data_IF_939803950652
#
_entry.id   IF_939803950652
#
_cell.length_a   1.000
_cell.length_b   1.000
_cell.length_c   1.000
_cell.angle_alpha   90.00
_cell.angle_beta   90.00
_cell.angle_gamma   90.00
#
_symmetry.space_group_name_H-M   'P 1'
#
loop_
_entity.id
_entity.type
_entity.pdbx_description
1 polymer ?
#
# COMPACT_ATOMS: atom_id res chain seq x y z
N UNK A 1 10.68 3.24 11.37
CA UNK A 1 11.00 2.91 10.42
C UNK A 1 11.52 4.61 9.93
N UNK A 2 12.44 4.66 9.62
CA UNK A 2 12.78 5.92 8.48
C UNK A 2 12.09 6.15 7.65
N UNK A 3 11.14 7.21 7.24
CA UNK A 3 10.52 7.55 6.00
C UNK A 3 12.12 7.77 4.65
N UNK A 4 12.09 6.85 3.98
CA UNK A 4 12.53 6.79 3.09
C UNK A 4 12.40 7.81 1.90
N UNK A 5 13.01 8.89 1.32
CA UNK A 5 12.98 9.63 0.45
C UNK A 5 13.16 8.68 -0.82
N UNK A 6 12.50 8.99 -1.68
CA UNK A 6 12.61 8.12 -3.24
C UNK A 6 12.42 9.26 -4.36
N UNK A 7 13.55 9.12 -5.22
CA UNK A 7 14.10 10.39 -6.29
C UNK A 7 13.07 10.43 -7.20
N UNK A 8 11.84 9.01 -7.23
CA UNK A 8 11.14 8.94 -7.85
C UNK A 8 10.67 6.95 -8.05
N UNK A 9 9.77 6.55 -9.06
CA UNK A 9 9.53 5.42 -9.44
C UNK A 9 10.81 4.27 -9.86
N UNK A 10 11.26 3.33 -9.02
CA UNK A 10 12.28 2.99 -9.45
C UNK A 10 11.97 1.55 -10.48
N UNK A 11 12.57 1.99 -11.51
CA UNK A 11 12.04 0.56 -13.07
C UNK A 11 12.22 -0.44 -12.20
N UNK A 12 13.26 -1.17 -11.55
CA UNK A 12 13.35 -2.41 -11.54
C UNK A 12 12.72 -2.74 -10.24
N UNK A 13 12.46 -2.00 -9.56
CA UNK A 13 11.50 -2.32 -8.43
C UNK A 13 9.93 -2.61 -9.35
N UNK A 14 9.56 -1.82 -9.55
CA UNK A 14 8.65 -1.85 -10.85
C UNK A 14 8.44 -3.72 -11.28
N UNK A 15 9.59 -3.57 -11.99
CA UNK A 15 9.21 -4.65 -12.85
C UNK A 15 9.89 -5.56 -11.83
N UNK A 16 10.55 -6.26 -10.90
CA UNK A 16 10.30 -7.42 -9.76
C UNK A 16 8.94 -7.21 -9.42
N UNK A 17 8.57 -6.48 -9.29
CA UNK A 17 6.83 -6.75 -8.50
C UNK A 17 6.17 -7.21 -9.31
N UNK A 18 6.00 -6.87 -10.71
CA UNK A 18 5.14 -7.26 -11.47
C UNK A 18 5.27 -8.53 -11.91
N UNK A 19 6.87 -8.89 -11.83
CA UNK A 19 7.09 -10.00 -12.19
C UNK A 19 6.91 -11.36 -10.72
N UNK A 20 6.36 -10.78 -9.82
CA UNK A 20 6.01 -11.68 -8.55
C UNK A 20 7.34 -11.68 -7.52
N UNK A 21 8.49 -11.25 -7.89
CA UNK A 21 9.64 -11.63 -7.10
C UNK A 21 10.25 -10.58 -6.36
N UNK A 22 9.29 -9.34 -5.86
CA UNK A 22 9.45 -8.22 -5.23
C UNK A 22 9.04 -8.75 -3.58
N UNK A 23 9.84 -9.00 -2.57
CA UNK A 23 9.55 -9.02 -1.24
C UNK A 23 8.82 -8.12 -0.18
N UNK A 24 9.24 -6.92 -1.03
CA UNK A 24 8.09 -5.77 -0.36
C UNK A 24 7.56 -4.98 -0.81
N UNK A 25 6.14 -5.62 -1.22
CA UNK A 25 5.35 -4.21 -1.84
C UNK A 25 5.13 -3.05 -1.14
N UNK A 26 5.56 -2.93 0.02
CA UNK A 26 5.74 -1.09 0.96
C UNK A 26 6.58 -0.40 -0.25
N UNK A 27 7.38 -0.79 -0.76
CA UNK A 27 8.80 -0.01 -1.30
C UNK A 27 8.13 0.58 -2.63
N UNK A 28 7.38 -0.31 -3.05
CA UNK A 28 6.50 0.08 -4.52
C UNK A 28 4.99 0.80 -4.38
N UNK A 29 4.19 -0.24 -3.59
CA UNK A 29 2.90 0.49 -3.47
C UNK A 29 2.51 1.52 -2.27
N UNK A 30 1.45 1.94 -2.12
CA UNK A 30 1.32 3.11 -1.19
C UNK A 30 1.58 4.65 -1.08
N UNK A 31 1.37 5.22 -0.03
CA UNK A 31 2.41 6.51 -0.38
C UNK A 31 3.68 6.61 -0.30
N UNK A 32 4.59 7.33 -0.92
CA UNK A 32 6.07 7.44 -0.92
C UNK A 32 6.19 8.94 -1.29
N UNK A 33 7.02 9.27 -0.48
CA UNK A 33 7.93 10.90 -0.57
C UNK A 33 9.24 10.75 -1.53
N UNK A 34 8.74 12.06 -2.86
CA UNK A 34 9.34 11.93 -3.45
C UNK A 34 9.66 13.71 -3.44
N UNK A 35 10.98 14.08 -2.69
CA UNK A 35 11.14 15.20 -1.99
C UNK A 35 10.64 15.98 -1.59
N UNK A 36 9.73 16.99 -1.73
CA UNK A 36 8.73 17.92 -1.19
C UNK A 36 7.19 17.31 -1.36
N UNK A 37 6.79 16.28 -2.04
CA UNK A 37 5.79 15.82 -2.40
C UNK A 37 5.30 14.75 -2.40
N UNK A 38 4.07 14.03 -2.11
CA UNK A 38 3.72 12.58 -1.80
C UNK A 38 3.06 11.83 -3.59
N UNK A 39 3.94 11.04 -3.76
CA UNK A 39 3.19 10.35 -4.83
C UNK A 39 2.84 8.84 -4.53
N UNK A 40 1.40 8.85 -4.93
CA UNK A 40 0.57 7.47 -4.39
C UNK A 40 0.69 6.41 -5.11
N UNK A 41 0.63 5.66 -5.29
CA UNK A 41 1.21 4.02 -6.21
C UNK A 41 0.57 3.09 -6.13
N UNK A 42 -0.42 2.80 -7.00
CA UNK A 42 -1.37 2.11 -6.48
C UNK A 42 -1.07 1.06 -7.66
N UNK A 43 -1.58 -0.53 -7.92
CA UNK A 43 -1.66 -1.62 -8.43
C UNK A 43 -2.95 -1.92 -8.70
N UNK A 44 -3.32 -2.29 -9.77
CA UNK A 44 -5.03 -2.17 -10.20
C UNK A 44 -5.22 -2.99 -11.55
N UNK A 45 -4.98 -4.14 -12.21
CA UNK A 45 -5.34 -4.44 -13.38
C UNK A 45 -6.53 -3.92 -13.63
N UNK A 46 -7.76 -4.32 -12.68
CA UNK A 46 -8.62 -4.32 -13.01
C UNK A 46 -9.67 -2.96 -13.41
N UNK A 47 -8.68 -1.84 -12.84
CA UNK A 47 -9.29 -0.73 -12.84
C UNK A 47 -9.32 -0.24 -14.50
N UNK A 48 -10.09 1.09 -14.97
CA UNK A 48 -9.88 1.17 -15.81
C UNK A 48 -9.51 2.48 -15.66
N UNK A 49 -9.93 3.50 -14.41
CA UNK A 49 -9.64 4.53 -13.48
C UNK A 49 -9.09 4.54 -12.66
N UNK A 50 -8.29 5.25 -11.76
CA UNK A 50 -8.31 5.44 -10.34
C UNK A 50 -8.08 7.15 -10.40
N UNK A 51 -8.61 8.10 -9.76
CA UNK A 51 -8.46 8.92 -8.74
C UNK A 51 -8.42 8.81 -7.11
N UNK A 52 -7.94 9.90 -6.75
CA UNK A 52 -7.29 9.80 -4.74
C UNK A 52 -8.56 10.75 -4.50
N UNK A 53 -9.30 10.68 -3.52
CA UNK A 53 -10.48 11.10 -2.87
C UNK A 53 -9.56 11.89 -1.65
N UNK A 54 -9.25 12.52 -1.31
CA UNK A 54 -8.96 13.49 0.32
C UNK A 54 -9.95 13.36 0.63
N UNK A 55 -10.12 13.01 2.35
CA UNK A 55 -11.19 12.93 3.03
C UNK A 55 -11.75 14.56 3.37
N UNK A 56 -10.45 15.57 3.16
CA UNK A 56 -10.38 17.37 3.93
C UNK A 56 -11.29 17.60 2.27
N UNK A 57 -11.46 17.16 0.98
CA UNK A 57 -11.97 17.85 0.17
C UNK A 57 -12.00 16.48 -0.96
N UNK A 58 -13.42 16.09 -0.68
CA UNK A 58 -13.63 14.75 -1.41
C UNK A 58 -14.52 15.24 -2.81
N UNK A 59 -14.65 16.49 -3.38
CA UNK A 59 -15.17 17.13 -4.26
C UNK A 59 -14.14 17.36 -5.20
N UNK A 60 -12.45 17.35 -5.08
CA UNK A 60 -11.68 17.65 -6.20
C UNK A 60 -10.68 16.35 -6.25
N UNK A 61 -11.37 15.53 -6.84
CA UNK A 61 -10.66 14.01 -6.62
C UNK A 61 -9.42 14.15 -7.79
N UNK A 62 -7.89 13.82 -7.55
CA UNK A 62 -6.70 14.02 -7.62
C UNK A 62 -6.85 13.03 -9.11
N UNK A 63 -6.49 12.96 -10.44
CA UNK A 63 -6.19 11.29 -10.99
C UNK A 63 -5.28 11.17 -10.77
N UNK A 64 -5.12 9.61 -10.64
CA UNK A 64 -3.64 8.78 -11.17
C UNK A 64 -3.40 8.66 -12.55
N UNK A 65 -2.38 8.78 -13.18
CA UNK A 65 -2.19 8.70 -14.57
C UNK A 65 -1.25 7.45 -14.39
N UNK A 66 -2.06 5.91 -15.61
CA UNK A 66 -1.68 4.83 -16.07
C UNK A 66 -0.20 5.39 -16.11
N UNK A 67 0.77 4.36 -15.76
CA UNK A 67 2.14 4.03 -16.39
C UNK A 67 2.09 3.20 -17.45
N UNK A 68 3.01 2.95 -18.00
CA UNK A 68 3.20 2.34 -19.59
C UNK A 68 3.26 0.66 -18.86
N UNK A 69 3.58 0.81 -17.59
CA UNK A 69 2.83 -1.15 -16.75
C UNK A 69 1.29 -0.63 -16.69
N UNK A 70 1.13 -1.99 -17.78
CA UNK A 70 -0.20 -2.08 -17.44
C UNK A 70 -0.64 -2.90 -15.67
N UNK A 71 -2.12 -1.98 -15.47
CA UNK A 71 -2.65 -2.04 -13.79
C UNK A 71 -1.70 -0.79 -13.00
N UNK A 72 -0.97 -0.40 -13.15
CA UNK A 72 0.35 0.67 -12.38
C UNK A 72 -0.52 2.10 -12.77
N UNK A 73 -0.98 2.79 -11.48
CA UNK A 73 -1.03 4.26 -11.59
C UNK A 73 -0.58 5.10 -10.43
N UNK A 74 -0.20 6.24 -10.62
CA UNK A 74 0.86 7.05 -10.14
C UNK A 74 0.09 8.93 -9.96
N UNK A 75 0.04 9.04 -8.77
CA UNK A 75 -0.56 10.20 -8.36
C UNK A 75 0.26 11.02 -7.62
N UNK A 76 0.54 12.23 -8.10
CA UNK A 76 1.53 13.30 -7.01
C UNK A 76 1.12 14.61 -6.58
N UNK A 77 0.63 14.39 -5.05
CA UNK A 77 0.64 15.68 -4.74
C UNK A 77 1.23 16.07 -4.36
N UNK A 78 1.41 17.30 -4.59
CA UNK A 78 2.45 19.01 -4.42
C UNK A 78 2.30 19.14 -2.46
N UNK A 79 3.34 18.90 -1.98
CA UNK A 79 3.99 19.19 -0.60
C UNK A 79 3.33 18.16 0.37
N UNK A 80 2.63 17.16 0.08
CA UNK A 80 1.74 16.76 1.25
C UNK A 80 2.81 15.56 1.97
N UNK A 81 2.06 15.56 3.11
CA UNK A 81 3.14 14.35 4.16
C UNK A 81 2.53 13.25 3.70
N UNK A 82 3.66 12.00 4.40
CA UNK A 82 2.93 10.53 3.78
C UNK A 82 1.41 10.29 4.81
N UNK A 83 0.93 10.89 6.23
CA UNK A 83 0.28 10.99 7.04
C UNK A 83 -1.19 11.06 6.12
N UNK A 84 -1.17 11.95 4.80
CA UNK A 84 -2.18 12.07 4.26
C UNK A 84 -3.53 11.14 4.20
N UNK A 85 -4.74 11.84 4.74
CA UNK A 85 -5.97 10.52 4.74
C UNK A 85 -6.79 10.80 3.12
N UNK A 86 -6.70 9.70 2.98
CA UNK A 86 -7.15 9.44 1.33
C UNK A 86 -7.49 8.25 1.17
N UNK A 87 -8.54 7.90 0.20
CA UNK A 87 -9.39 6.65 -0.56
C UNK A 87 -9.05 6.86 -1.79
N UNK A 88 -8.95 5.59 -2.18
CA UNK A 88 -8.71 5.48 -4.11
C UNK A 88 -10.61 5.40 -4.61
N UNK A 89 -10.73 6.26 -4.73
CA UNK A 89 -11.90 6.17 -6.40
C UNK A 89 -11.21 5.19 -7.78
N UNK A 90 -12.18 3.67 -7.73
CA UNK A 90 -11.72 3.16 -8.52
C UNK A 90 -12.86 3.04 -9.60
N UNK A 91 -12.09 3.40 -10.81
CA UNK A 91 -13.44 2.83 -11.81
C UNK A 91 -13.05 1.26 -12.60
N UNK A 92 -13.78 0.65 -12.91
CA UNK A 92 -13.69 -0.48 -13.42
C UNK A 92 -14.00 -0.53 -14.88
N UNK A 93 -13.53 -1.38 -15.66
CA UNK A 93 -13.81 -1.30 -17.06
C UNK A 93 -15.42 -1.72 -17.67
N UNK A 94 -15.94 -2.15 -16.50
CA UNK A 94 -17.89 -2.42 -16.88
C UNK A 94 -18.13 -1.05 -15.96
N UNK A 95 -17.45 -0.29 -15.98
CA UNK A 95 -18.32 1.30 -15.47
C UNK A 95 -18.63 1.33 -14.08
N UNK A 96 -18.33 0.30 -13.24
CA UNK A 96 -18.60 0.07 -11.29
C UNK A 96 -17.35 0.93 -11.00
N UNK A 97 -18.30 1.59 -10.26
CA UNK A 97 -17.29 2.63 -9.47
C UNK A 97 -16.89 2.47 -7.68
N UNK A 98 -16.05 2.11 -7.02
CA UNK A 98 -15.70 1.55 -5.81
C UNK A 98 -14.98 3.01 -5.08
N UNK A 99 -15.25 2.75 -3.98
CA UNK A 99 -14.08 3.99 -3.44
C UNK A 99 -13.60 3.06 -1.97
N UNK A 100 -12.51 3.08 -1.88
CA UNK A 100 -11.88 2.21 -0.41
C UNK A 100 -10.57 2.73 -0.40
N UNK A 101 -10.42 2.29 0.93
CA UNK A 101 -8.84 2.85 1.94
C UNK A 101 -7.88 1.70 0.99
N UNK A 102 -6.39 2.34 0.28
CA UNK A 102 -4.98 1.92 0.20
C UNK A 102 -5.11 1.09 1.32
N UNK A 103 -4.66 -0.10 1.02
CA UNK A 103 -4.06 -0.87 2.36
C UNK A 103 -2.78 -0.95 2.45
N UNK A 104 -1.97 -0.61 1.18
CA UNK A 104 -0.60 -0.16 1.51
C UNK A 104 -0.28 1.41 2.36
N UNK A 105 -0.96 2.21 2.46
CA UNK A 105 -1.19 2.92 3.44
C UNK A 105 -0.91 2.93 4.74
N UNK A 106 -1.48 1.37 5.23
CA UNK A 106 -0.97 1.48 6.78
C UNK A 106 0.27 0.88 7.64
N UNK A 107 1.07 0.28 6.24
CA UNK A 107 2.62 -0.56 6.14
C UNK A 107 2.58 -1.24 7.24
N UNK A 108 3.54 -1.86 7.70
CA UNK A 108 4.00 -3.09 8.32
C UNK A 108 2.83 -3.10 9.77
N UNK A 109 1.62 -3.99 10.07
CA UNK A 109 1.14 -4.55 11.27
C UNK A 109 1.48 -5.24 12.23
N UNK A 110 2.58 -5.97 11.94
CA UNK A 110 2.92 -7.12 13.06
C UNK A 110 4.73 -5.72 13.35
N UNK A 111 4.95 -5.79 15.03
CA UNK A 111 5.29 -4.89 15.50
C UNK A 111 6.85 -5.74 15.84
N UNK A 112 7.84 -4.89 16.19
CA UNK A 112 9.54 -5.91 15.97
C UNK A 112 9.13 -6.07 17.46
N UNK A 113 8.33 -5.68 18.11
CA UNK A 113 8.56 -6.74 19.46
C UNK A 113 8.21 -8.65 19.12
N UNK A 114 7.04 -8.34 18.55
CA UNK A 114 6.39 -9.40 17.93
C UNK A 114 7.26 -10.29 17.72
N UNK A 115 7.97 -9.61 16.38
CA UNK A 115 8.49 -10.11 15.67
C UNK A 115 10.17 -11.14 16.50
N UNK A 116 10.68 -9.90 16.88
CA UNK A 116 12.04 -10.35 18.23
C UNK A 116 11.28 -11.35 18.91
N UNK A 117 10.28 -11.63 19.73
CA UNK A 117 9.65 -12.87 20.68
C UNK A 117 9.43 -14.00 19.63
N UNK A 118 8.99 -13.91 18.29
CA UNK A 118 8.73 -15.03 17.81
C UNK A 118 10.43 -15.74 17.28
N UNK A 119 11.30 -14.97 16.68
CA UNK A 119 12.50 -15.16 16.32
C UNK A 119 13.47 -15.77 17.28
N UNK A 120 12.63 -15.36 18.75
CA UNK A 120 14.03 -15.83 19.58
C UNK A 120 12.72 -17.32 20.31
N UNK A 121 12.11 -17.66 19.62
CA UNK A 121 10.92 -19.11 20.24
C UNK A 121 9.70 -18.57 21.33
N UNK A 122 9.88 -16.92 21.64
CA UNK A 122 9.32 -17.12 22.98
C UNK A 122 7.93 -16.21 22.39
N UNK A 123 7.45 -16.18 21.81
CA UNK A 123 6.15 -15.64 21.91
C UNK A 123 5.13 -16.42 21.83
N UNK A 124 4.65 -16.63 22.82
CA UNK A 124 3.57 -17.81 23.48
C UNK A 124 2.69 -17.22 22.69
N UNK A 125 1.91 -16.18 22.79
CA UNK A 125 0.61 -15.73 21.76
C UNK A 125 0.85 -15.71 20.46
N UNK A 126 1.48 -15.76 19.83
CA UNK A 126 1.60 -15.61 18.63
C UNK A 126 0.84 -16.06 17.36
N UNK A 127 -0.02 -16.75 18.05
CA UNK A 127 -1.64 -17.19 16.99
C UNK A 127 -2.03 -16.07 17.04
N UNK A 128 -2.61 -14.99 17.69
CA UNK A 128 -2.90 -13.61 17.89
C UNK A 128 -2.55 -12.29 17.09
N UNK A 129 -1.09 -13.11 16.50
CA UNK A 129 -0.49 -12.36 15.29
C UNK A 129 -0.54 -12.84 13.73
N UNK A 130 -0.08 -13.98 13.95
CA UNK A 130 -0.27 -15.01 12.70
C UNK A 130 -1.44 -15.37 12.20
N UNK A 131 -1.93 -15.60 11.25
CA UNK A 131 -3.18 -16.12 10.38
C UNK A 131 -3.80 -15.16 9.60
N UNK A 132 -5.12 -15.04 10.12
CA UNK A 132 -5.87 -14.08 9.17
C UNK A 132 -7.06 -13.24 10.57
N UNK A 133 -6.73 -12.28 11.24
CA UNK A 133 -7.53 -11.51 11.94
C UNK A 133 -8.37 -10.40 11.58
N UNK A 134 -10.14 -10.34 11.63
CA UNK A 134 -10.28 -9.35 11.57
C UNK A 134 -9.76 -8.27 12.68
N UNK A 135 -9.85 -7.04 11.82
CA UNK A 135 -9.09 -5.63 12.65
C UNK A 135 -9.84 -4.59 11.92
N UNK A 136 -9.81 -3.45 12.95
CA UNK A 136 -10.14 -2.34 12.61
C UNK A 136 -9.13 -1.63 12.66
N UNK A 137 -8.44 -0.53 11.41
CA UNK A 137 -7.28 0.45 11.52
C UNK A 137 -7.99 1.71 10.98
N UNK A 138 -8.11 2.78 11.92
CA UNK A 138 -8.86 4.04 11.13
C UNK A 138 -9.88 3.60 12.05
N UNK A 139 -10.96 4.24 10.68
CA UNK A 139 -12.32 3.82 10.21
C UNK A 139 -12.19 2.67 9.67
N UNK A 140 -11.31 1.99 9.20
CA UNK A 140 -11.57 1.00 8.15
C UNK A 140 -11.70 -0.55 8.88
N UNK A 141 -12.81 -1.41 8.58
CA UNK A 141 -12.35 -2.44 8.99
C UNK A 141 -12.17 -3.51 7.89
N UNK A 142 -10.91 -4.98 8.40
CA UNK A 142 -11.12 -5.56 7.42
C UNK A 142 -9.82 -6.97 7.92
N UNK A 143 -9.26 -7.45 7.13
CA UNK A 143 -8.77 -8.69 7.27
C UNK A 143 -7.26 -8.57 7.60
N UNK A 144 -6.65 -8.26 8.74
CA UNK A 144 -4.95 -8.59 8.80
C UNK A 144 -4.52 -10.16 8.51
N UNK A 145 -3.54 -10.41 7.44
CA UNK A 145 -3.23 -11.56 7.46
C UNK A 145 -1.66 -11.30 7.32
N UNK A 146 -1.18 -12.38 8.47
CA UNK A 146 0.40 -12.85 8.43
C UNK A 146 0.97 -14.45 8.11
N UNK A 147 1.52 -14.37 7.86
CA UNK A 147 2.49 -16.36 7.39
C UNK A 147 3.76 -15.89 7.31
N UNK A 148 4.52 -17.06 8.04
CA UNK A 148 6.16 -17.80 8.56
C UNK A 148 6.46 -18.39 7.04
N UNK A 149 6.77 -17.99 6.17
CA UNK A 149 7.44 -18.71 5.27
C UNK A 149 9.01 -17.59 4.51
N UNK A 150 10.00 -17.96 5.40
CA UNK A 150 11.02 -17.46 5.29
C UNK A 150 11.81 -17.71 4.33
N UNK A 151 11.35 -18.75 3.39
CA UNK A 151 12.36 -19.25 1.81
C UNK A 151 11.26 -19.10 1.03
N UNK A 152 9.86 -18.33 0.97
CA UNK A 152 9.16 -17.81 0.06
C UNK A 152 9.95 -17.13 -0.64
N UNK A 153 9.75 -17.23 -2.31
CA UNK A 153 10.36 -16.08 -3.19
C UNK A 153 9.12 -14.53 -3.17
N UNK A 154 7.93 -14.87 -3.44
CA UNK A 154 6.69 -14.36 -2.75
C UNK A 154 5.38 -14.78 -2.93
#
# INVERSE_FOLDING_TARGET
>A
MKAFEIAGLPSDEVTSFLAGKHSDPFRVLGPHRVGNDLEIRVFRPDARKIDIVLNQDSKRPIPAERTESDGFFCATIAGASRDLDYHLQITRWDGSEELLRDPYQYGPIMGEVDVHLFGEGQHWKIYEKFGAHLRTIGDTAGVYFAVWAPNAQR
#
